data_IF_323213184192
#
_entry.id   IF_323213184192
#
_cell.length_a   1.000
_cell.length_b   1.000
_cell.length_c   1.000
_cell.angle_alpha   90.00
_cell.angle_beta   90.00
_cell.angle_gamma   90.00
#
_symmetry.space_group_name_H-M   'P 1'
#
loop_
_entity.id
_entity.type
_entity.pdbx_description
1 polymer ?
#
# COMPACT_ATOMS: atom_id res chain seq x y z
N UNK A 1 -2.93 -3.00 -26.89
CA UNK A 1 -1.85 -2.10 -25.95
C UNK A 1 -1.34 -2.54 -24.92
N UNK A 2 0.47 -2.82 -24.82
CA UNK A 2 0.66 -3.76 -23.76
C UNK A 2 1.36 -2.75 -22.36
N UNK A 3 1.60 -3.67 -21.17
CA UNK A 3 1.70 -3.17 -19.80
C UNK A 3 2.78 -2.11 -20.31
N UNK A 4 3.73 -2.41 -21.11
CA UNK A 4 5.11 -1.55 -20.86
C UNK A 4 4.54 0.02 -21.68
N UNK A 5 3.63 0.03 -22.52
CA UNK A 5 3.28 1.21 -22.88
C UNK A 5 2.44 1.78 -22.41
N UNK A 6 1.81 1.16 -22.01
CA UNK A 6 0.53 1.57 -20.66
C UNK A 6 1.50 3.01 -19.57
N UNK A 7 2.75 2.30 -19.06
CA UNK A 7 3.62 2.47 -17.90
C UNK A 7 4.43 4.24 -18.28
N UNK A 8 4.80 3.57 -19.95
CA UNK A 8 5.65 4.16 -20.71
C UNK A 8 4.75 5.81 -20.38
N UNK A 9 3.34 5.87 -20.61
CA UNK A 9 2.17 6.71 -20.88
C UNK A 9 2.01 7.91 -19.51
N UNK A 10 2.01 7.12 -18.64
CA UNK A 10 1.72 7.28 -17.24
C UNK A 10 -0.03 6.81 -16.97
N UNK A 11 -0.05 5.98 -17.84
CA UNK A 11 -1.71 5.00 -17.58
C UNK A 11 -1.73 4.12 -16.52
N UNK A 12 -0.43 4.00 -15.70
CA UNK A 12 -0.44 3.00 -14.54
C UNK A 12 -0.17 3.67 -13.59
N UNK A 13 -0.76 3.84 -12.54
CA UNK A 13 -0.42 4.28 -11.32
C UNK A 13 -0.40 2.80 -10.39
N UNK A 14 0.60 2.47 -9.24
CA UNK A 14 0.49 1.37 -8.59
C UNK A 14 -0.36 1.54 -7.31
N UNK A 15 -0.56 2.64 -6.95
CA UNK A 15 -1.97 2.70 -6.00
C UNK A 15 -3.58 2.86 -6.28
N UNK A 16 -3.60 3.34 -7.46
CA UNK A 16 -4.68 2.88 -7.87
C UNK A 16 -5.00 1.35 -7.62
N UNK A 17 -3.97 0.23 -8.12
CA UNK A 17 -3.80 -0.96 -8.45
C UNK A 17 -3.96 -1.25 -6.95
N UNK A 18 -5.45 -0.97 -6.69
CA UNK A 18 -5.26 -2.33 -4.78
C UNK A 18 -6.33 -3.13 -4.47
N UNK A 19 -6.32 -2.48 -3.42
CA UNK A 19 -7.45 -3.83 -3.07
C UNK A 19 -8.91 -3.30 -2.61
N UNK A 20 -9.11 -2.36 -3.35
CA UNK A 20 -10.44 -1.28 -3.07
C UNK A 20 -11.78 -2.17 -3.83
N UNK A 21 -11.74 -3.21 -4.45
CA UNK A 21 -12.68 -4.38 -5.05
C UNK A 21 -12.59 -5.09 -3.99
N UNK A 22 -11.56 -5.55 -2.90
CA UNK A 22 -12.02 -6.87 -2.09
C UNK A 22 -13.26 -6.24 -0.80
N UNK A 23 -13.86 -6.97 -0.75
CA UNK A 23 -14.96 -6.73 0.15
C UNK A 23 -14.43 -6.91 1.80
N UNK A 24 -13.76 -7.91 1.79
CA UNK A 24 -13.25 -7.99 3.17
C UNK A 24 -11.95 -6.59 3.60
N UNK A 25 -11.85 -6.23 2.91
CA UNK A 25 -10.71 -5.00 3.17
C UNK A 25 -11.81 -3.43 3.11
N UNK A 26 -13.06 -3.40 2.10
CA UNK A 26 -13.98 -2.55 2.53
C UNK A 26 -14.18 -2.22 4.02
N UNK A 27 -14.72 -4.04 4.54
CA UNK A 27 -15.16 -4.46 5.69
C UNK A 27 -14.33 -3.59 6.99
N UNK A 28 -13.32 -3.86 6.83
CA UNK A 28 -12.19 -3.76 7.67
C UNK A 28 -11.95 -2.00 7.97
N UNK A 29 -12.21 -1.50 7.12
CA UNK A 29 -12.17 -0.24 6.97
C UNK A 29 -13.32 0.63 7.59
N UNK A 30 -14.39 -0.08 7.31
CA UNK A 30 -15.24 0.46 7.56
C UNK A 30 -15.20 0.30 9.87
N UNK A 31 -15.24 -1.28 9.91
CA UNK A 31 -14.82 -1.37 11.28
C UNK A 31 -14.03 -0.08 12.10
N UNK A 32 -12.64 0.26 11.65
CA UNK A 32 -11.56 0.71 11.79
C UNK A 32 -12.06 2.26 11.90
N UNK A 33 -12.90 2.76 10.83
CA UNK A 33 -14.19 4.11 11.07
C UNK A 33 -14.75 4.00 12.24
N UNK A 34 -15.44 3.28 12.61
CA UNK A 34 -16.63 3.43 13.62
C UNK A 34 -15.86 2.74 14.61
N UNK A 35 -14.70 2.12 14.89
CA UNK A 35 -14.16 1.99 16.10
C UNK A 35 -13.37 3.14 16.99
N UNK A 36 -12.95 4.09 15.63
CA UNK A 36 -12.55 5.06 16.05
C UNK A 36 -13.36 6.38 16.33
N UNK A 37 -14.17 6.46 15.96
CA UNK A 37 -15.59 7.22 16.61
C UNK A 37 -15.59 6.73 18.21
N UNK A 38 -16.22 5.58 17.67
CA UNK A 38 -16.43 5.44 19.38
C UNK A 38 -15.51 5.15 20.14
N UNK A 39 -14.48 5.51 20.04
CA UNK A 39 -12.91 5.71 21.18
C UNK A 39 -13.03 7.13 21.12
N UNK A 40 -12.82 7.82 20.26
CA UNK A 40 -13.26 9.61 20.24
C UNK A 40 -14.05 9.99 21.30
N UNK A 41 -15.37 9.43 21.04
CA UNK A 41 -16.47 9.85 21.86
C UNK A 41 -16.24 9.40 23.73
N UNK A 42 -15.38 8.83 23.99
CA UNK A 42 -14.95 8.37 25.22
C UNK A 42 -13.76 9.17 25.86
N UNK A 43 -13.17 9.90 24.79
CA UNK A 43 -11.93 10.57 25.32
C UNK A 43 -11.83 12.28 25.59
N UNK A 44 -11.70 12.79 26.23
CA UNK A 44 -11.13 14.24 26.61
C UNK A 44 -11.00 14.66 26.24
N UNK A 45 -11.09 16.03 25.52
CA UNK A 45 -10.18 17.04 24.35
C UNK A 45 -8.65 16.70 24.42
N UNK A 46 -8.05 16.33 25.39
CA UNK A 46 -6.75 16.10 25.79
C UNK A 46 -6.43 15.47 25.13
N UNK A 47 -6.59 14.03 25.43
CA UNK A 47 -6.71 12.34 24.70
C UNK A 47 -6.84 12.33 23.63
N UNK A 48 -8.01 13.12 22.73
CA UNK A 48 -8.24 13.65 21.54
C UNK A 48 -6.93 13.91 20.47
N UNK A 49 -6.50 14.70 21.54
CA UNK A 49 -5.46 15.64 20.91
C UNK A 49 -4.20 15.14 20.44
N UNK A 50 -4.09 13.94 21.34
CA UNK A 50 -3.04 12.68 21.57
C UNK A 50 -3.22 11.99 21.03
N UNK A 51 -4.50 11.74 20.61
CA UNK A 51 -4.99 10.39 19.96
C UNK A 51 -4.35 10.56 18.46
N UNK A 52 -5.25 11.95 17.82
CA UNK A 52 -4.93 12.65 17.14
C UNK A 52 -2.94 12.63 16.39
N UNK A 53 -2.54 12.80 17.27
CA UNK A 53 -1.35 12.94 16.79
C UNK A 53 -0.46 11.31 16.77
N UNK A 54 -0.58 11.00 17.33
CA UNK A 54 -0.59 9.47 17.09
C UNK A 54 -1.18 8.61 16.15
N UNK A 55 -2.62 8.96 15.72
CA UNK A 55 -3.01 8.36 14.21
C UNK A 55 -2.32 9.14 12.95
N UNK A 56 -2.03 10.28 12.95
CA UNK A 56 -1.38 11.04 11.94
C UNK A 56 -0.23 10.04 11.84
N UNK A 57 0.58 10.18 12.79
CA UNK A 57 2.10 9.42 12.78
C UNK A 57 1.85 8.37 12.03
N UNK A 58 1.09 7.40 12.33
CA UNK A 58 0.64 6.04 12.03
C UNK A 58 0.23 6.08 10.79
N UNK A 59 -0.58 7.09 10.08
CA UNK A 59 -0.73 6.98 8.35
C UNK A 59 0.51 7.43 8.05
N UNK A 60 1.10 8.45 7.95
CA UNK A 60 2.93 8.67 7.50
C UNK A 60 3.02 7.47 7.32
N UNK A 61 3.36 6.61 8.48
CA UNK A 61 4.27 5.74 8.57
C UNK A 61 3.85 4.27 7.62
N UNK A 62 2.76 4.52 7.28
CA UNK A 62 2.13 3.62 6.35
C UNK A 62 2.13 3.66 5.27
N UNK A 63 2.10 5.42 4.72
CA UNK A 63 2.39 5.22 3.53
C UNK A 63 3.54 5.18 2.84
N UNK A 64 4.66 5.55 4.02
CA UNK A 64 5.76 5.42 3.57
C UNK A 64 6.79 4.01 3.64
N UNK A 65 5.60 3.19 4.57
CA UNK A 65 5.80 1.17 4.33
C UNK A 65 5.40 0.94 3.07
N UNK A 66 4.28 1.30 2.61
CA UNK A 66 3.44 1.51 1.19
C UNK A 66 4.57 1.09 0.18
N UNK A 67 4.79 2.09 0.50
CA UNK A 67 6.14 3.18 -0.72
C UNK A 67 7.09 1.77 -0.74
N UNK A 68 7.92 1.72 0.08
CA UNK A 68 8.75 1.13 0.23
C UNK A 68 8.72 -0.64 0.37
N UNK A 69 7.89 -0.88 0.19
CA UNK A 69 7.56 -2.22 0.10
C UNK A 69 6.77 -2.52 -1.58
N UNK A 70 6.01 -1.55 -2.29
CA UNK A 70 6.39 -1.22 -3.47
C UNK A 70 7.31 -1.13 -4.24
N UNK A 71 8.27 -0.77 -3.79
CA UNK A 71 9.82 -0.83 -4.53
C UNK A 71 10.63 -1.76 -4.25
N UNK A 72 10.92 -2.36 -3.33
CA UNK A 72 11.18 -3.58 -2.84
C UNK A 72 10.55 -4.53 -3.68
N UNK A 73 9.30 -4.82 -3.90
CA UNK A 73 8.59 -6.01 -4.65
C UNK A 73 9.03 -5.84 -6.20
N UNK A 74 8.62 -4.30 -6.57
CA UNK A 74 9.27 -4.39 -8.09
C UNK A 74 10.32 -4.77 -8.13
N UNK A 75 11.36 -4.26 -7.78
CA UNK A 75 13.19 -4.52 -7.41
C UNK A 75 12.89 -6.11 -7.65
N UNK A 76 12.55 -7.21 -6.44
CA UNK A 76 12.54 -8.26 -6.60
C UNK A 76 12.27 -8.92 -7.45
N UNK A 77 10.97 -8.91 -8.13
CA UNK A 77 10.12 -9.17 -9.23
C UNK A 77 11.23 -8.71 -10.89
N UNK A 78 11.72 -7.95 -10.85
CA UNK A 78 12.83 -7.51 -11.94
C UNK A 78 13.97 -8.46 -11.91
N UNK A 79 14.64 -8.89 -10.98
CA UNK A 79 15.44 -9.71 -10.48
C UNK A 79 15.00 -10.83 -10.65
N UNK A 80 14.10 -11.33 -10.35
CA UNK A 80 13.72 -12.86 -10.73
C UNK A 80 13.14 -13.42 -11.92
N UNK A 81 13.14 -12.02 -12.53
CA UNK A 81 12.48 -12.32 -14.43
C UNK A 81 14.34 -12.30 -15.33
N UNK A 82 15.37 -11.33 -14.30
CA UNK A 82 16.36 -11.15 -14.96
C UNK A 82 17.05 -12.39 -15.13
N UNK A 83 17.55 -13.21 -13.81
CA UNK A 83 17.10 -14.40 -13.55
C UNK A 83 16.70 -15.92 -14.40
N UNK A 84 15.66 -15.60 -14.66
CA UNK A 84 15.30 -16.34 -15.25
C UNK A 84 15.69 -16.44 -16.62
N UNK A 85 15.79 -15.56 -16.75
CA UNK A 85 16.09 -15.14 -18.76
C UNK A 85 17.63 -15.71 -19.08
N UNK A 86 18.33 -15.28 -17.56
CA UNK A 86 20.01 -15.27 -17.60
C UNK A 86 20.42 -17.44 -17.44
N UNK A 87 18.96 -17.53 -16.74
CA UNK A 87 19.55 -19.16 -16.64
C UNK A 87 19.28 -19.81 -17.78
N UNK A 88 17.78 -19.36 -18.50
CA UNK A 88 17.24 -19.95 -19.47
C UNK A 88 18.40 -19.98 -20.55
N UNK A 89 19.17 -18.59 -20.94
CA UNK A 89 20.21 -18.70 -21.65
C UNK A 89 21.81 -19.36 -21.63
N UNK A 90 22.04 -18.95 -20.14
CA UNK A 90 23.35 -19.28 -19.58
C UNK A 90 23.11 -21.32 -19.53
N UNK A 91 22.36 -21.64 -19.48
CA UNK A 91 22.26 -23.40 -19.39
C UNK A 91 22.08 -23.79 -20.76
N UNK A 92 22.33 -23.25 -21.46
CA UNK A 92 22.11 -23.97 -22.93
C UNK A 92 23.65 -24.52 -23.41
#
# INVERSE_FOLDING_TARGET
>A
MNILEEFWYGNIEPAEYDTSSSKEYKELLQLISRNEEKLLATMTEEQKELFTKYADCVREYQVMAECLLFQNSFRLGGRMMLEVIRGGIGNE
#
